data_IF_463577319456
#
_entry.id   IF_463577319456
#
_cell.length_a   1.000
_cell.length_b   1.000
_cell.length_c   1.000
_cell.angle_alpha   90.00
_cell.angle_beta   90.00
_cell.angle_gamma   90.00
#
_symmetry.space_group_name_H-M   'P 1'
#
loop_
_entity.id
_entity.type
_entity.pdbx_description
1 polymer ?
#
# COMPACT_ATOMS: atom_id res chain seq x y z
N UNK A 1 -0.79 -12.61 -27.38
CA UNK A 1 -1.12 -11.65 -27.32
C UNK A 1 -1.83 -12.52 -25.67
N UNK A 2 -0.90 -12.04 -24.53
CA UNK A 2 -1.85 -12.31 -23.67
C UNK A 2 -3.19 -11.83 -23.34
N UNK A 3 -4.54 -12.23 -23.63
CA UNK A 3 -5.47 -11.52 -22.77
C UNK A 3 -5.54 -11.33 -21.18
N UNK A 4 -5.18 -10.22 -21.40
CA UNK A 4 -5.81 -9.87 -19.64
C UNK A 4 -7.17 -9.98 -19.43
N UNK A 5 -7.45 -10.66 -18.42
CA UNK A 5 -8.91 -10.96 -17.95
C UNK A 5 -9.10 -9.71 -17.35
N UNK A 6 -10.85 -9.80 -16.87
CA UNK A 6 -11.75 -9.13 -16.25
C UNK A 6 -10.95 -9.95 -14.51
N UNK A 7 -10.72 -11.02 -14.23
CA UNK A 7 -10.30 -11.83 -13.00
C UNK A 7 -8.74 -11.47 -12.43
N UNK A 8 -8.15 -10.84 -13.96
CA UNK A 8 -6.38 -10.35 -13.48
C UNK A 8 -6.31 -8.91 -12.89
N UNK A 9 -7.59 -8.40 -13.61
CA UNK A 9 -7.89 -6.67 -13.15
C UNK A 9 -8.55 -6.59 -11.41
N UNK A 10 -9.62 -7.72 -11.22
CA UNK A 10 -10.00 -7.69 -10.16
C UNK A 10 -8.71 -8.03 -9.08
N UNK A 11 -8.11 -9.26 -9.54
CA UNK A 11 -6.95 -9.67 -8.65
C UNK A 11 -6.07 -8.31 -8.39
N UNK A 12 -5.48 -7.33 -9.16
CA UNK A 12 -4.68 -6.44 -8.96
C UNK A 12 -5.03 -5.41 -7.97
N UNK A 13 -6.28 -5.33 -8.24
CA UNK A 13 -7.18 -4.31 -7.71
C UNK A 13 -7.42 -4.57 -6.44
N UNK A 14 -7.96 -6.05 -5.77
CA UNK A 14 -7.88 -6.38 -4.48
C UNK A 14 -6.02 -6.60 -3.83
N UNK A 15 -5.66 -6.73 -4.37
CA UNK A 15 -3.68 -6.75 -4.29
C UNK A 15 -3.55 -5.06 -3.80
N UNK A 16 -3.37 -4.38 -4.72
CA UNK A 16 -3.31 -2.80 -4.26
C UNK A 16 -4.40 -2.03 -3.14
N UNK A 17 -5.84 -2.66 -3.00
CA UNK A 17 -6.38 -2.24 -2.18
C UNK A 17 -6.18 -2.97 -0.39
N UNK A 18 -5.73 -4.15 -0.18
CA UNK A 18 -4.79 -5.39 1.03
C UNK A 18 -3.48 -3.81 1.12
N UNK A 19 -2.40 -3.57 0.57
CA UNK A 19 -1.37 -3.14 0.56
C UNK A 19 -1.41 -1.44 1.23
N UNK A 20 -2.63 -1.16 0.55
CA UNK A 20 -3.23 0.66 0.93
C UNK A 20 -3.62 0.17 2.32
N UNK A 21 -4.41 -0.67 2.57
CA UNK A 21 -5.25 -0.39 3.87
C UNK A 21 -4.02 -0.81 5.20
N UNK A 22 -3.68 -1.95 4.74
CA UNK A 22 -2.26 -2.14 5.58
C UNK A 22 -1.34 -0.72 5.79
N UNK A 23 -0.67 -0.24 4.75
CA UNK A 23 -0.08 1.04 4.70
C UNK A 23 -1.04 1.92 6.08
N UNK A 24 -2.38 2.34 5.61
CA UNK A 24 -3.25 2.95 6.26
C UNK A 24 -3.38 2.59 8.18
N UNK A 25 -3.38 1.44 8.11
CA UNK A 25 -3.54 0.72 9.41
C UNK A 25 -2.09 0.87 10.85
N UNK A 26 -1.34 0.94 9.91
CA UNK A 26 0.17 0.84 10.11
C UNK A 26 0.35 2.53 10.51
N UNK A 27 -0.14 3.46 9.37
CA UNK A 27 -0.07 4.54 10.28
C UNK A 27 -1.22 5.32 11.15
N UNK A 28 -2.30 5.13 11.06
CA UNK A 28 -3.21 5.07 12.72
C UNK A 28 -3.15 4.49 13.55
N UNK A 29 -2.31 3.34 13.89
CA UNK A 29 -2.24 2.96 14.84
C UNK A 29 -1.06 3.59 15.69
N UNK A 30 0.00 4.20 14.77
CA UNK A 30 0.96 5.30 15.25
C UNK A 30 0.57 6.69 15.41
N UNK A 31 -0.81 7.53 14.87
CA UNK A 31 -1.40 8.97 15.11
C UNK A 31 -2.17 8.19 16.53
N UNK A 32 -2.19 7.57 16.43
CA UNK A 32 -3.56 7.11 17.98
C UNK A 32 -2.40 6.91 19.27
N UNK A 33 -1.43 6.04 18.83
CA UNK A 33 -0.43 6.46 20.35
C UNK A 33 0.48 7.47 20.34
N UNK A 34 0.59 8.65 19.64
CA UNK A 34 0.83 10.35 19.70
C UNK A 34 -0.48 10.98 19.96
N UNK A 35 -1.53 11.06 19.78
CA UNK A 35 -2.54 11.22 20.57
C UNK A 35 -2.55 11.32 22.05
N UNK A 36 -2.13 9.67 21.85
CA UNK A 36 -2.58 9.51 23.71
C UNK A 36 -1.14 9.75 24.33
N UNK A 37 -0.47 10.59 23.68
CA UNK A 37 0.58 11.27 24.68
C UNK A 37 1.75 10.53 24.94
N UNK A 38 1.86 9.02 24.23
CA UNK A 38 3.11 7.95 24.31
C UNK A 38 4.43 8.54 23.60
N UNK A 39 5.14 9.08 24.01
CA UNK A 39 6.23 9.90 22.84
C UNK A 39 6.60 8.75 22.36
N UNK A 40 7.21 8.18 21.26
CA UNK A 40 8.28 7.57 20.87
C UNK A 40 9.50 7.54 21.40
N UNK A 41 9.97 6.44 21.45
CA UNK A 41 11.75 6.41 21.60
C UNK A 41 12.30 6.97 20.04
N UNK A 42 13.53 7.56 19.65
CA UNK A 42 14.45 7.72 19.06
C UNK A 42 14.42 6.22 17.64
N UNK A 43 14.53 5.29 18.27
CA UNK A 43 14.50 4.19 17.96
C UNK A 43 13.32 3.67 17.05
N UNK A 44 12.00 3.69 17.89
CA UNK A 44 10.76 3.50 17.31
C UNK A 44 10.47 4.75 16.24
N UNK A 45 10.67 5.80 16.13
CA UNK A 45 10.95 6.63 14.91
C UNK A 45 11.85 6.53 14.42
N UNK A 46 12.49 5.79 13.80
CA UNK A 46 13.71 5.61 12.79
C UNK A 46 13.04 4.00 12.54
N UNK A 47 12.63 3.07 13.01
CA UNK A 47 11.82 2.10 12.53
C UNK A 47 10.49 2.52 11.85
N UNK A 48 9.44 3.37 12.33
CA UNK A 48 8.90 4.20 11.37
C UNK A 48 8.75 4.61 10.43
N UNK A 49 10.01 5.00 10.28
CA UNK A 49 10.30 5.92 9.06
C UNK A 49 10.78 5.01 8.02
N UNK A 50 11.60 3.90 8.50
CA UNK A 50 11.79 2.34 7.52
C UNK A 50 10.75 1.50 7.47
N UNK A 51 9.63 1.30 7.98
CA UNK A 51 8.25 0.57 7.47
C UNK A 51 7.44 1.24 6.71
N UNK A 52 7.43 2.77 7.09
CA UNK A 52 6.52 3.47 6.46
C UNK A 52 7.28 3.71 5.13
N UNK A 53 8.35 3.70 4.99
CA UNK A 53 8.76 3.75 3.82
C UNK A 53 8.82 2.47 2.83
N UNK A 54 8.95 1.13 3.40
CA UNK A 54 8.33 0.14 2.90
C UNK A 54 6.81 -0.17 2.57
N UNK A 55 6.27 -0.03 3.25
CA UNK A 55 4.57 0.20 2.80
C UNK A 55 4.35 1.22 1.55
N UNK A 56 5.03 2.17 1.74
CA UNK A 56 4.18 2.97 0.67
C UNK A 56 5.37 2.61 -0.58
N UNK A 57 6.56 2.31 -0.76
CA UNK A 57 6.46 1.66 -2.11
C UNK A 57 6.16 0.31 -2.61
N UNK A 58 5.24 -0.82 -1.29
CA UNK A 58 4.81 -1.94 -1.70
C UNK A 58 3.38 -1.46 -2.60
N UNK A 59 2.55 -0.31 -1.78
CA UNK A 59 1.97 0.63 -2.25
C UNK A 59 1.72 0.84 -3.86
N UNK A 60 2.91 1.66 -4.05
CA UNK A 60 3.72 2.30 -5.41
C UNK A 60 3.41 1.32 -6.18
N UNK A 61 3.98 0.22 -6.11
CA UNK A 61 4.25 -1.31 -6.74
C UNK A 61 2.58 -1.62 -7.15
N UNK A 62 2.15 -2.02 -6.01
CA UNK A 62 0.70 -2.49 -6.66
C UNK A 62 -0.56 -1.90 -7.35
N UNK A 63 -0.08 -0.18 -6.75
CA UNK A 63 -0.88 0.80 -7.68
C UNK A 63 -0.39 0.35 -9.33
N UNK A 64 1.06 0.89 -9.65
CA UNK A 64 1.61 0.29 -10.80
C UNK A 64 0.83 -0.25 -11.30
N UNK A 65 0.93 -1.88 -10.82
CA UNK A 65 0.53 -3.48 -11.62
C UNK A 65 -0.79 -3.36 -12.04
N UNK A 66 -1.76 -2.68 -10.81
CA UNK A 66 -2.88 -2.47 -11.03
C UNK A 66 -2.88 -1.40 -12.65
N UNK A 67 -2.62 -0.53 -12.80
CA UNK A 67 -2.55 0.65 -13.67
C UNK A 67 -1.84 0.01 -15.07
N UNK A 68 -1.03 -0.33 -15.05
CA UNK A 68 -0.67 -1.84 -16.31
C UNK A 68 -1.56 -2.77 -16.38
N UNK A 69 -2.22 -3.14 -15.71
CA UNK A 69 -3.54 -4.43 -16.07
C UNK A 69 -4.69 -3.71 -16.75
N UNK A 70 -5.07 -2.61 -15.63
CA UNK A 70 -5.92 -1.76 -16.75
C UNK A 70 -5.62 -1.37 -17.34
N UNK A 71 -4.86 -0.86 -18.03
CA UNK A 71 -4.24 -0.27 -19.36
C UNK A 71 -4.90 -1.64 -20.43
N UNK A 72 -3.94 -2.41 -20.18
CA UNK A 72 -4.18 -3.87 -21.18
C UNK A 72 -5.44 -4.29 -21.40
N UNK A 73 -6.27 -4.35 -20.18
CA UNK A 73 -7.49 -4.56 -20.02
C UNK A 73 -9.06 -3.49 -21.22
N UNK A 74 -8.21 -2.52 -21.08
CA UNK A 74 -9.34 -1.53 -21.71
C UNK A 74 -8.46 -1.13 -22.95
N UNK A 75 -7.47 -1.19 -23.81
CA UNK A 75 -6.93 -1.40 -24.43
C UNK A 75 -6.44 0.56 -24.21
N UNK A 76 -5.55 0.88 -23.44
CA UNK A 76 -5.49 2.32 -23.15
C UNK A 76 -4.00 2.56 -23.31
#
# INVERSE_FOLDING_TARGET
>A
MSDFSQADLDRALRDYRARLTEAVAYATAWHDRLENGIPPSSGEVSEFTVRSGQLNAEVAQALSHYSQVAAHHYHL
#
